data_IF_036423730924
#
_entry.id   IF_036423730924
#
_cell.length_a   1.000
_cell.length_b   1.000
_cell.length_c   1.000
_cell.angle_alpha   90.00
_cell.angle_beta   90.00
_cell.angle_gamma   90.00
#
_symmetry.space_group_name_H-M   'P 1'
#
loop_
_entity.id
_entity.type
_entity.pdbx_description
1 polymer ?
#
# COMPACT_ATOMS: atom_id res chain seq x y z
N UNK A 1 24.85 -35.19 -35.95
CA UNK A 1 24.04 -34.08 -34.67
C UNK A 1 24.90 -33.89 -33.72
N UNK A 2 25.19 -33.01 -33.56
CA UNK A 2 26.20 -32.59 -32.34
C UNK A 2 25.20 -32.06 -31.31
N UNK A 3 24.91 -32.43 -30.42
CA UNK A 3 24.07 -32.07 -29.35
C UNK A 3 24.51 -31.36 -28.43
N UNK A 4 23.99 -30.12 -28.70
CA UNK A 4 24.77 -29.09 -27.81
C UNK A 4 24.45 -29.03 -26.21
N UNK A 5 25.04 -29.60 -25.55
CA UNK A 5 25.28 -30.11 -24.10
C UNK A 5 25.54 -28.32 -23.54
N UNK A 6 24.51 -27.51 -23.89
CA UNK A 6 24.96 -26.53 -23.01
C UNK A 6 24.74 -27.08 -21.19
N UNK A 7 25.27 -27.10 -20.47
CA UNK A 7 24.87 -27.79 -19.44
C UNK A 7 24.63 -26.72 -18.51
N UNK A 8 23.56 -27.35 -17.77
CA UNK A 8 22.90 -25.99 -17.30
C UNK A 8 22.92 -26.15 -15.64
N UNK A 9 23.84 -25.06 -15.39
CA UNK A 9 25.04 -25.16 -13.86
C UNK A 9 24.00 -25.20 -12.62
N UNK A 10 24.13 -26.67 -12.18
CA UNK A 10 23.40 -26.69 -11.16
C UNK A 10 23.05 -25.60 -10.06
N UNK A 11 24.27 -24.83 -9.51
CA UNK A 11 24.40 -23.85 -9.11
C UNK A 11 23.14 -22.25 -9.85
N UNK A 12 22.79 -22.59 -10.98
CA UNK A 12 21.71 -21.54 -11.16
C UNK A 12 20.15 -21.93 -11.03
N UNK A 13 20.11 -23.35 -10.61
CA UNK A 13 19.18 -24.01 -9.98
C UNK A 13 18.92 -24.32 -9.32
N UNK A 14 19.57 -23.89 -7.97
CA UNK A 14 19.98 -23.81 -6.74
C UNK A 14 20.15 -22.61 -5.68
N UNK A 15 19.58 -21.64 -6.26
CA UNK A 15 19.25 -20.48 -5.76
C UNK A 15 18.08 -20.59 -5.23
N UNK A 16 18.36 -21.22 -3.97
CA UNK A 16 16.84 -20.99 -3.13
C UNK A 16 16.11 -19.79 -2.71
N UNK A 17 15.50 -19.13 -2.61
CA UNK A 17 14.94 -18.14 -2.50
C UNK A 17 15.31 -17.77 -0.89
N UNK A 18 15.57 -18.66 -0.34
CA UNK A 18 16.17 -18.28 0.98
C UNK A 18 17.74 -17.63 1.02
N UNK A 19 18.51 -17.50 -0.27
CA UNK A 19 19.55 -16.89 -0.32
C UNK A 19 19.47 -15.43 -0.49
N UNK A 20 18.37 -14.84 -0.94
CA UNK A 20 17.92 -13.42 -1.16
C UNK A 20 17.73 -12.91 0.21
N UNK A 21 17.46 -13.76 0.83
CA UNK A 21 16.95 -13.47 2.46
C UNK A 21 18.20 -13.33 3.60
N UNK A 22 19.63 -14.23 3.19
CA UNK A 22 20.81 -13.74 4.08
C UNK A 22 21.33 -12.25 4.40
N UNK A 23 20.87 -11.76 3.55
CA UNK A 23 21.47 -10.15 3.40
C UNK A 23 20.01 -9.07 3.66
N UNK A 24 18.79 -9.17 4.52
CA UNK A 24 18.00 -8.51 4.64
C UNK A 24 18.07 -8.34 6.08
N UNK A 25 18.57 -6.77 5.97
CA UNK A 25 18.20 -5.93 7.61
C UNK A 25 17.17 -5.92 7.93
N UNK A 26 17.35 -6.73 9.07
CA UNK A 26 15.84 -6.65 9.90
C UNK A 26 15.34 -5.52 10.69
N UNK A 27 16.85 -4.95 10.52
CA UNK A 27 16.14 -3.31 11.14
C UNK A 27 15.62 -2.50 10.18
N UNK A 28 15.91 -2.66 9.03
CA UNK A 28 15.04 -2.06 7.83
C UNK A 28 13.94 -2.62 7.40
N UNK A 29 13.92 -3.93 8.08
CA UNK A 29 12.30 -4.40 8.15
C UNK A 29 11.53 -3.18 8.51
N UNK A 30 10.33 -2.75 7.82
CA UNK A 30 9.65 -1.79 8.38
C UNK A 30 8.63 -2.79 9.10
N UNK A 31 8.05 -1.86 10.29
CA UNK A 31 7.31 -2.51 10.55
C UNK A 31 6.04 -2.33 10.15
N UNK A 32 5.74 -3.40 9.90
CA UNK A 32 4.71 -3.99 8.66
C UNK A 32 3.28 -3.44 9.36
N UNK A 33 3.33 -3.58 10.56
CA UNK A 33 2.16 -3.60 11.45
C UNK A 33 1.99 -1.96 11.74
N UNK A 34 2.75 -0.59 11.59
CA UNK A 34 3.32 0.81 11.76
C UNK A 34 2.76 0.92 10.25
N UNK A 35 3.42 0.59 9.32
CA UNK A 35 3.41 0.90 7.99
C UNK A 35 1.99 0.82 7.67
N UNK A 36 1.06 -0.17 7.94
CA UNK A 36 -0.15 -0.84 7.58
C UNK A 36 -1.12 0.36 8.20
N UNK A 37 -0.73 0.48 9.95
CA UNK A 37 -1.41 1.61 10.29
C UNK A 37 -1.49 3.07 9.83
N UNK A 38 -0.38 3.91 9.51
CA UNK A 38 -0.28 4.61 8.71
C UNK A 38 -0.95 4.49 7.24
N UNK A 39 -1.19 3.95 6.30
CA UNK A 39 -1.58 3.77 5.56
C UNK A 39 -3.32 3.37 5.69
N UNK A 40 -3.92 3.10 6.81
CA UNK A 40 -5.10 2.83 6.99
C UNK A 40 -5.48 4.17 7.45
N UNK A 41 -4.94 4.69 8.22
CA UNK A 41 -4.88 6.46 8.50
C UNK A 41 -5.16 7.74 7.04
N UNK A 42 -3.90 7.39 6.19
CA UNK A 42 -4.04 7.74 5.17
C UNK A 42 -5.30 7.83 3.93
N UNK A 43 -5.85 6.19 4.25
CA UNK A 43 -6.90 6.12 3.68
C UNK A 43 -8.56 6.85 4.69
N UNK A 44 -8.40 6.41 5.85
CA UNK A 44 -9.12 7.23 6.48
C UNK A 44 -9.69 8.86 6.29
N UNK A 45 -8.04 9.33 6.52
CA UNK A 45 -8.08 10.84 6.54
C UNK A 45 -8.89 11.43 5.08
N UNK A 46 -8.51 10.60 3.99
CA UNK A 46 -8.69 10.70 2.57
C UNK A 46 -10.14 11.11 2.42
N UNK A 47 -10.91 9.77 3.02
CA UNK A 47 -12.51 9.79 2.76
C UNK A 47 -12.84 11.08 3.28
N UNK A 48 -12.72 11.02 4.68
CA UNK A 48 -13.17 12.18 5.30
C UNK A 48 -12.96 13.45 4.30
N UNK A 49 -12.20 14.24 4.21
CA UNK A 49 -11.85 15.01 3.13
C UNK A 49 -12.06 14.69 1.88
N UNK A 50 -12.77 13.55 1.31
CA UNK A 50 -13.38 13.53 0.05
C UNK A 50 -15.28 13.52 0.27
N UNK A 51 -15.57 13.21 1.79
CA UNK A 51 -16.94 13.32 1.91
C UNK A 51 -17.23 14.55 2.42
N UNK A 52 -16.22 15.29 3.08
CA UNK A 52 -16.49 16.61 2.86
C UNK A 52 -16.93 17.73 1.90
N UNK A 53 -15.48 16.98 0.52
CA UNK A 53 -15.52 17.84 -0.43
C UNK A 53 -16.79 17.29 -1.50
N UNK A 54 -17.09 16.26 -1.37
CA UNK A 54 -18.71 15.94 -2.49
C UNK A 54 -19.34 15.96 -2.33
N UNK A 55 -19.77 16.53 -0.58
CA UNK A 55 -21.03 16.56 0.32
C UNK A 55 -22.36 17.36 -0.61
N UNK A 56 -21.79 18.59 -1.12
CA UNK A 56 -22.67 19.30 -1.80
C UNK A 56 -22.68 18.86 -3.47
N UNK A 57 -22.10 17.94 -3.97
CA UNK A 57 -21.64 17.44 -5.40
C UNK A 57 -23.15 16.34 -5.91
N UNK A 58 -23.98 17.15 -7.05
CA UNK A 58 -25.07 16.39 -7.88
C UNK A 58 -24.42 14.86 -8.66
N UNK A 59 -22.85 14.49 -8.74
CA UNK A 59 -22.66 13.99 -9.32
C UNK A 59 -23.19 12.39 -9.19
N UNK A 60 -24.43 12.14 -8.27
CA UNK A 60 -24.10 10.82 -7.85
C UNK A 60 -26.07 11.09 -7.96
N UNK A 61 -26.32 11.86 -8.19
CA UNK A 61 -27.98 12.21 -8.34
C UNK A 61 -28.30 12.59 -6.68
N UNK A 62 -29.77 12.94 -6.43
CA UNK A 62 -30.29 13.56 -5.47
C UNK A 62 -31.11 12.40 -4.95
N UNK A 63 -31.06 12.55 -3.59
CA UNK A 63 -31.52 11.26 -2.52
C UNK A 63 -31.12 10.72 -1.83
N UNK A 64 -31.08 10.02 -1.11
CA UNK A 64 -30.90 8.66 -0.40
C UNK A 64 -29.86 7.66 -1.06
N UNK A 65 -29.76 7.16 -2.52
CA UNK A 65 -29.32 6.14 -3.20
C UNK A 65 -27.85 7.04 -3.56
N UNK A 66 -27.98 8.63 -3.72
CA UNK A 66 -26.81 9.42 -4.21
C UNK A 66 -25.87 9.30 -2.76
N UNK A 67 -26.19 9.53 -1.46
CA UNK A 67 -25.10 8.99 -0.79
C UNK A 67 -24.43 7.94 -0.09
N UNK A 68 -25.32 6.75 -0.69
CA UNK A 68 -24.53 5.41 -0.62
C UNK A 68 -23.64 5.60 -2.10
N UNK A 69 -23.74 6.10 -3.39
CA UNK A 69 -23.14 5.77 -4.22
C UNK A 69 -21.81 6.79 -4.10
N UNK A 70 -21.96 7.85 -3.49
CA UNK A 70 -20.71 9.00 -2.94
C UNK A 70 -19.88 7.91 -2.11
N UNK A 71 -20.59 7.57 -1.01
CA UNK A 71 -19.98 6.81 0.19
C UNK A 71 -18.94 5.92 -0.32
N UNK A 72 -19.69 4.70 -1.16
CA UNK A 72 -19.00 4.01 -1.89
C UNK A 72 -17.71 4.66 -3.13
N UNK A 73 -17.96 5.76 -3.59
CA UNK A 73 -16.77 6.16 -4.42
C UNK A 73 -15.55 6.71 -3.65
N UNK A 74 -15.83 7.47 -2.39
CA UNK A 74 -14.81 8.31 -1.55
C UNK A 74 -14.00 6.64 -0.72
N UNK A 75 -15.07 6.15 -0.21
CA UNK A 75 -14.22 4.94 0.27
C UNK A 75 -13.07 3.94 -0.85
N UNK A 76 -13.96 3.93 -1.46
CA UNK A 76 -13.31 2.79 -3.31
C UNK A 76 -11.96 4.06 -2.86
N UNK A 77 -12.18 5.62 -3.64
CA UNK A 77 -10.73 6.20 -4.19
C UNK A 77 -9.63 6.52 -2.95
N UNK A 78 -10.58 6.15 -1.61
CA UNK A 78 -9.58 6.45 -0.38
C UNK A 78 -8.48 5.20 -0.40
N UNK A 79 -9.35 4.14 -0.29
CA UNK A 79 -8.38 3.17 -0.12
C UNK A 79 -7.18 2.67 -1.08
N UNK A 80 -7.59 2.79 -1.89
CA UNK A 80 -6.92 3.38 -3.39
C UNK A 80 -5.56 3.73 -3.53
N UNK A 81 -5.83 5.18 -2.80
CA UNK A 81 -5.07 6.13 -2.79
C UNK A 81 -4.00 6.21 -1.58
N UNK A 82 -4.09 5.02 -1.03
CA UNK A 82 -3.61 4.17 0.61
C UNK A 82 -1.96 4.46 0.45
N UNK A 83 -1.16 5.15 0.76
CA UNK A 83 0.24 4.66 0.65
C UNK A 83 0.92 5.65 -0.47
N UNK A 84 -0.19 6.76 -1.46
CA UNK A 84 0.43 7.50 -2.64
C UNK A 84 0.36 8.87 -2.04
N UNK A 85 -0.20 9.44 -1.16
CA UNK A 85 -0.30 10.58 -1.10
C UNK A 85 0.75 11.36 -0.46
N UNK A 86 1.71 10.08 1.02
CA UNK A 86 2.75 10.72 1.91
C UNK A 86 2.80 11.01 2.88
N UNK A 87 1.15 11.07 3.21
CA UNK A 87 0.66 11.41 4.55
C UNK A 87 1.34 10.30 5.56
N UNK A 88 0.51 8.82 4.88
CA UNK A 88 1.18 7.42 5.94
C UNK A 88 3.15 7.48 5.63
N UNK A 89 3.89 7.86 4.75
CA UNK A 89 5.03 8.22 4.62
C UNK A 89 5.54 9.28 6.08
N UNK A 90 5.08 10.51 5.74
CA UNK A 90 4.93 11.41 7.29
C UNK A 90 4.97 11.11 8.05
N UNK A 91 3.58 10.18 8.80
CA UNK A 91 3.40 9.32 10.09
C UNK A 91 4.09 8.63 10.12
N UNK A 92 4.48 7.51 9.85
CA UNK A 92 5.18 6.31 9.40
C UNK A 92 6.64 6.93 9.93
N UNK A 93 7.27 8.03 9.64
CA UNK A 93 8.42 8.28 9.88
C UNK A 93 8.41 9.07 11.06
N UNK A 94 7.39 9.73 11.87
CA UNK A 94 7.06 10.52 12.69
C UNK A 94 7.11 9.32 13.81
N UNK A 95 6.53 8.41 13.99
CA UNK A 95 6.08 7.35 14.64
C UNK A 95 7.31 6.62 14.76
N UNK A 96 7.81 6.41 13.88
CA UNK A 96 9.30 5.54 13.80
C UNK A 96 9.93 5.98 14.51
N UNK A 97 10.68 7.36 14.35
CA UNK A 97 11.46 8.00 15.33
C UNK A 97 11.49 8.15 16.65
N UNK A 98 10.26 8.21 17.03
CA UNK A 98 9.64 8.09 18.56
C UNK A 98 9.47 7.08 19.45
N UNK A 99 9.83 5.47 18.43
CA UNK A 99 10.32 4.52 18.66
C UNK A 99 11.54 4.13 19.48
N UNK A 100 12.49 4.79 19.10
CA UNK A 100 13.48 5.02 19.47
C UNK A 100 13.77 5.72 20.97
#
# INVERSE_FOLDING_TARGET
>A
MDINTNYLDINTIKKSPADSYKNLDSSKLEDDSLRKVSNDFEAFFMKQLLDISLKDSTFAGQGSGSDIIKGMYTDTISRQSAGTLGISDMLYNFLSERKK
#
